data_IF_565655504805
#
_entry.id   IF_565655504805
#
_cell.length_a   1.000
_cell.length_b   1.000
_cell.length_c   1.000
_cell.angle_alpha   90.00
_cell.angle_beta   90.00
_cell.angle_gamma   90.00
#
_symmetry.space_group_name_H-M   'P 1'
#
loop_
_entity.id
_entity.type
_entity.pdbx_description
1 polymer ?
#
# COMPACT_ATOMS: atom_id res chain seq x y z
N UNK A 1 -12.25 12.09 8.76
CA UNK A 1 -12.32 11.18 9.68
C UNK A 1 -11.09 10.61 10.62
N UNK A 2 -11.18 10.33 11.82
CA UNK A 2 -10.34 9.69 12.53
C UNK A 2 -10.10 8.26 12.59
N UNK A 3 -8.91 7.50 12.42
CA UNK A 3 -8.72 6.38 12.57
C UNK A 3 -7.36 6.13 13.94
N UNK A 4 -8.03 5.54 15.16
CA UNK A 4 -7.29 5.44 15.54
C UNK A 4 -6.18 3.69 15.74
N UNK A 5 -5.20 4.27 15.19
CA UNK A 5 -4.77 2.37 14.81
C UNK A 5 -4.33 1.78 15.81
N UNK A 6 -4.57 0.81 15.70
CA UNK A 6 -4.94 -0.78 16.59
C UNK A 6 -5.54 -0.81 17.88
N UNK A 7 -6.47 0.28 17.66
CA UNK A 7 -6.90 0.35 19.27
C UNK A 7 -8.27 0.11 19.12
N UNK A 8 -9.21 0.19 18.24
CA UNK A 8 -10.20 -0.72 17.94
C UNK A 8 -10.13 -2.29 18.06
N UNK A 9 -10.58 -2.93 18.77
CA UNK A 9 -10.74 -4.08 19.31
C UNK A 9 -11.48 -4.76 18.14
N UNK A 10 -12.64 -4.78 17.92
CA UNK A 10 -13.53 -5.25 16.35
C UNK A 10 -12.78 -5.56 15.09
N UNK A 11 -12.20 -4.01 14.90
CA UNK A 11 -11.04 -3.82 14.02
C UNK A 11 -10.08 -5.33 13.54
N UNK A 12 -9.20 -4.99 14.64
CA UNK A 12 -7.92 -6.30 15.12
C UNK A 12 -8.34 -7.52 14.71
N UNK A 13 -9.22 -7.99 15.68
CA UNK A 13 -9.71 -9.52 15.20
C UNK A 13 -10.20 -10.10 14.18
N UNK A 14 -10.65 -9.08 12.90
CA UNK A 14 -10.82 -10.07 11.58
C UNK A 14 -9.99 -8.88 10.85
N UNK A 15 -9.31 -7.94 11.00
CA UNK A 15 -8.23 -7.12 9.84
C UNK A 15 -7.53 -7.93 8.71
N UNK A 16 -6.71 -8.99 9.22
CA UNK A 16 -5.70 -9.49 8.77
C UNK A 16 -6.74 -10.60 7.99
N UNK A 17 -7.78 -11.12 8.33
CA UNK A 17 -8.18 -12.33 7.97
C UNK A 17 -9.14 -11.75 6.88
N UNK A 18 -9.65 -10.31 6.41
CA UNK A 18 -9.94 -9.96 5.48
C UNK A 18 -8.98 -9.17 4.66
N UNK A 19 -7.93 -9.34 4.78
CA UNK A 19 -6.50 -8.55 4.20
C UNK A 19 -6.27 -9.99 3.46
N UNK A 20 -6.67 -11.17 3.94
CA UNK A 20 -6.33 -12.46 3.54
C UNK A 20 -6.86 -13.04 2.36
N UNK A 21 -8.31 -12.62 2.92
CA UNK A 21 -9.08 -12.74 1.71
C UNK A 21 -9.60 -12.40 0.42
N UNK A 22 -8.72 -11.19 0.41
CA UNK A 22 -9.12 -10.58 -0.94
C UNK A 22 -8.10 -11.11 -2.29
N UNK A 23 -6.94 -11.59 -1.37
CA UNK A 23 -6.55 -12.94 -2.61
C UNK A 23 -6.88 -13.98 -3.18
N UNK A 24 -7.87 -14.53 -2.35
CA UNK A 24 -8.83 -15.88 -2.22
C UNK A 24 -9.67 -15.93 -2.82
N UNK A 25 -10.83 -14.04 -3.15
CA UNK A 25 -11.95 -14.26 -2.93
C UNK A 25 -12.12 -14.55 -4.95
N UNK A 26 -12.81 -15.02 -5.21
CA UNK A 26 -12.81 -14.76 -7.29
C UNK A 26 -13.67 -13.90 -7.48
N UNK A 27 -12.83 -13.53 -8.80
CA UNK A 27 -13.31 -12.02 -8.96
C UNK A 27 -13.97 -12.55 -10.48
N UNK A 28 -15.35 -12.06 -10.98
CA UNK A 28 -16.12 -11.95 -11.62
C UNK A 28 -16.67 -10.35 -12.21
N UNK A 29 -16.51 -10.75 -14.21
CA UNK A 29 -16.85 -9.48 -14.44
C UNK A 29 -18.13 -9.26 -14.10
N UNK A 30 -18.71 -8.29 -13.92
CA UNK A 30 -20.52 -8.04 -14.01
C UNK A 30 -20.95 -6.91 -15.14
N UNK A 31 -19.60 -6.05 -15.47
CA UNK A 31 -19.98 -5.50 -17.06
C UNK A 31 -19.13 -4.78 -18.01
N UNK A 32 -19.64 -4.57 -18.75
CA UNK A 32 -18.53 -4.96 -20.45
C UNK A 32 -17.57 -4.21 -20.21
N UNK A 33 -16.19 -4.43 -20.95
CA UNK A 33 -14.98 -3.50 -21.22
C UNK A 33 -15.69 -2.54 -22.38
N UNK A 34 -16.02 -3.02 -23.57
CA UNK A 34 -16.45 -1.86 -24.24
C UNK A 34 -16.18 -0.15 -23.97
N UNK A 35 -16.78 -0.27 -22.76
CA UNK A 35 -16.55 1.64 -22.07
C UNK A 35 -14.82 2.09 -21.76
N UNK A 36 -14.16 0.88 -21.25
CA UNK A 36 -12.68 1.05 -21.23
C UNK A 36 -12.17 1.75 -22.39
N UNK A 37 -12.37 0.38 -23.63
CA UNK A 37 -12.11 0.31 -24.87
C UNK A 37 -12.48 1.58 -25.65
N UNK A 38 -14.17 1.89 -25.64
CA UNK A 38 -14.16 3.29 -26.38
C UNK A 38 -13.64 4.72 -26.05
N UNK A 39 -12.34 4.92 -24.85
CA UNK A 39 -11.78 5.92 -24.55
C UNK A 39 -10.73 6.40 -25.29
N UNK A 40 -10.60 7.37 -25.92
CA UNK A 40 -9.79 7.74 -27.04
C UNK A 40 -8.93 8.46 -26.40
N UNK A 41 -7.50 8.33 -26.11
CA UNK A 41 -6.33 8.93 -25.18
C UNK A 41 -5.16 8.45 -26.34
N UNK A 42 -4.15 9.48 -26.00
CA UNK A 42 -2.53 9.49 -25.98
C UNK A 42 -2.08 9.50 -25.32
N UNK A 43 -2.33 9.75 -24.07
CA UNK A 43 -2.05 9.54 -22.68
C UNK A 43 -1.24 8.03 -22.57
N UNK A 44 -0.08 8.41 -22.47
CA UNK A 44 1.14 7.07 -22.44
C UNK A 44 0.37 5.84 -21.56
N UNK A 45 0.50 6.50 -20.34
CA UNK A 45 -0.10 6.03 -19.20
C UNK A 45 -1.37 5.02 -19.22
N UNK A 46 -1.94 6.03 -19.28
CA UNK A 46 -3.55 5.17 -19.70
C UNK A 46 -3.59 4.11 -20.90
N UNK A 47 -2.58 4.13 -21.73
CA UNK A 47 -2.44 3.32 -22.71
C UNK A 47 -1.96 2.44 -22.02
N UNK A 48 -0.80 2.04 -21.17
CA UNK A 48 -0.18 0.96 -20.18
C UNK A 48 -0.99 0.37 -19.33
N UNK A 49 -2.03 1.13 -18.61
CA UNK A 49 -3.05 0.86 -17.80
C UNK A 49 -4.01 -0.35 -18.66
N UNK A 50 -4.44 0.65 -20.04
CA UNK A 50 -5.79 -0.29 -20.57
C UNK A 50 -4.82 -1.48 -20.98
N UNK A 51 -3.65 -2.01 -21.81
CA UNK A 51 -3.08 -2.68 -22.10
C UNK A 51 -2.83 -3.73 -20.98
N UNK A 52 -2.67 -3.55 -19.99
CA UNK A 52 -2.38 -4.21 -18.28
C UNK A 52 -3.61 -4.97 -18.43
N UNK A 53 -4.50 -3.91 -18.32
CA UNK A 53 -5.77 -4.75 -17.66
C UNK A 53 -6.72 -5.69 -18.70
N UNK A 54 -6.26 -5.74 -20.14
CA UNK A 54 -6.28 -6.19 -20.87
C UNK A 54 -5.66 -7.86 -20.64
N UNK A 55 -4.23 -8.01 -20.39
CA UNK A 55 -3.23 -8.69 -19.99
C UNK A 55 -3.83 -9.55 -19.30
N UNK A 56 -4.13 -9.14 -17.57
CA UNK A 56 -4.70 -9.77 -16.43
C UNK A 56 -5.96 -10.17 -16.35
N UNK A 57 -6.82 -9.60 -17.22
CA UNK A 57 -8.07 -10.20 -17.14
C UNK A 57 -7.82 -12.02 -18.05
N UNK A 58 -6.83 -12.45 -18.79
CA UNK A 58 -6.51 -13.79 -19.56
C UNK A 58 -5.75 -14.42 -18.50
N UNK A 59 -5.24 -13.93 -17.43
CA UNK A 59 -4.85 -15.14 -16.32
C UNK A 59 -5.51 -15.26 -14.99
N UNK A 60 -5.53 -16.14 -14.64
CA UNK A 60 -6.02 -16.54 -13.30
C UNK A 60 -5.42 -15.42 -12.30
N UNK A 61 -6.47 -14.89 -11.53
CA UNK A 61 -6.34 -14.16 -10.35
C UNK A 61 -5.11 -15.02 -8.88
N UNK A 62 -4.28 -14.26 -8.72
CA UNK A 62 -3.00 -15.16 -8.12
C UNK A 62 -2.68 -13.34 -7.07
N UNK A 63 -2.10 -13.76 -6.03
CA UNK A 63 -1.24 -12.90 -4.88
C UNK A 63 0.12 -12.72 -5.60
N UNK A 64 0.48 -11.54 -5.37
CA UNK A 64 2.29 -10.96 -5.37
C UNK A 64 2.50 -10.79 -4.78
N UNK A 65 3.51 -11.29 -4.65
CA UNK A 65 4.41 -11.25 -3.33
C UNK A 65 5.57 -10.89 -3.59
N UNK A 66 6.18 -9.73 -2.96
CA UNK A 66 7.34 -9.69 -2.48
C UNK A 66 7.99 -9.45 -1.15
N UNK A 67 9.08 -10.15 -0.90
CA UNK A 67 9.08 -10.20 0.83
C UNK A 67 8.09 -10.52 1.23
N UNK A 68 7.78 -9.23 2.34
CA UNK A 68 6.62 -9.50 2.50
C UNK A 68 5.55 -8.71 2.57
N UNK A 69 5.69 -8.02 1.29
CA UNK A 69 4.49 -7.22 0.56
C UNK A 69 3.71 -8.26 -0.23
N UNK A 70 2.33 -7.90 0.06
CA UNK A 70 1.63 -8.63 -1.14
C UNK A 70 0.61 -7.62 -2.17
N UNK A 71 0.44 -8.14 -3.02
CA UNK A 71 -0.43 -7.23 -3.74
C UNK A 71 -1.12 -8.17 -5.14
N UNK A 72 -2.40 -7.58 -4.67
CA UNK A 72 -3.54 -8.76 -6.01
C UNK A 72 -3.02 -8.25 -7.20
N UNK A 73 -2.85 -9.32 -8.13
CA UNK A 73 -2.87 -9.43 -9.43
C UNK A 73 -3.81 -8.42 -10.04
N UNK A 74 -5.42 -8.40 -9.50
CA UNK A 74 -6.20 -7.86 -10.34
C UNK A 74 -6.60 -6.33 -9.49
N UNK A 75 -5.82 -5.46 -9.18
CA UNK A 75 -6.15 -4.27 -8.01
C UNK A 75 -6.00 -3.48 -9.16
N UNK A 76 -5.51 -3.53 -10.60
CA UNK A 76 -5.68 -2.69 -11.25
C UNK A 76 -7.08 -2.86 -12.61
N UNK A 77 -7.60 -4.05 -12.06
CA UNK A 77 -8.98 -4.35 -13.00
C UNK A 77 -9.93 -3.87 -11.96
N UNK A 78 -9.91 -4.08 -10.59
CA UNK A 78 -10.84 -3.42 -9.52
C UNK A 78 -11.24 -1.93 -9.10
N UNK A 79 -9.77 -0.97 -9.87
CA UNK A 79 -10.21 0.32 -10.55
C UNK A 79 -11.13 0.82 -11.27
N UNK A 80 -11.43 0.23 -12.38
CA UNK A 80 -12.39 0.06 -12.86
C UNK A 80 -13.89 -0.28 -12.77
N UNK A 81 -14.10 -0.34 -11.21
CA UNK A 81 -15.12 -0.85 -11.11
C UNK A 81 -16.41 -1.51 -11.57
N UNK A 82 -16.04 -2.98 -12.27
CA UNK A 82 -16.44 -3.45 -13.15
C UNK A 82 -17.22 -4.94 -12.49
N UNK A 83 -16.47 -5.13 -11.13
CA UNK A 83 -16.78 -6.58 -10.89
C UNK A 83 -18.36 -7.07 -10.70
N UNK A 84 -18.61 -8.13 -10.11
CA UNK A 84 -20.19 -8.88 -10.36
C UNK A 84 -20.96 -8.27 -8.99
N UNK A 85 -19.56 -7.65 -7.77
CA UNK A 85 -20.62 -7.29 -6.43
C UNK A 85 -19.66 -5.70 -6.16
N UNK A 86 -19.21 -5.57 -7.16
CA UNK A 86 -18.71 -3.40 -7.16
C UNK A 86 -19.73 -2.96 -6.95
N UNK A 87 -19.50 -2.42 -5.53
CA UNK A 87 -20.70 -0.96 -5.37
C UNK A 87 -20.43 0.18 -6.04
N UNK A 88 -21.18 1.38 -5.70
CA UNK A 88 -21.34 2.24 -6.53
C UNK A 88 -19.82 2.88 -6.95
N UNK A 89 -18.73 2.95 -5.85
CA UNK A 89 -17.62 3.49 -6.20
C UNK A 89 -16.82 2.93 -5.60
N UNK A 90 -15.65 2.72 -6.73
CA UNK A 90 -14.40 2.23 -6.17
C UNK A 90 -13.29 3.29 -5.53
N UNK A 91 -13.40 2.91 -4.16
CA UNK A 91 -12.23 3.93 -3.11
C UNK A 91 -10.86 3.96 -3.07
N UNK A 92 -9.97 4.09 -3.49
CA UNK A 92 -8.40 4.21 -3.62
C UNK A 92 -7.85 4.73 -2.22
N UNK A 93 -6.78 4.60 -1.50
CA UNK A 93 -6.12 4.89 -0.03
C UNK A 93 -4.81 4.70 -0.41
N UNK A 94 -3.84 5.53 -0.36
CA UNK A 94 -2.47 5.16 -1.00
C UNK A 94 -2.06 5.91 0.28
N UNK A 95 -0.80 4.99 0.45
CA UNK A 95 0.18 5.20 1.25
C UNK A 95 1.88 5.11 1.14
N UNK A 96 2.34 5.34 -0.11
CA UNK A 96 2.89 5.39 -0.71
C UNK A 96 3.71 6.80 -0.30
N UNK A 97 3.40 7.76 0.37
CA UNK A 97 3.91 9.11 1.32
C UNK A 97 3.76 8.94 2.59
N UNK A 98 4.05 7.76 3.04
CA UNK A 98 3.61 7.39 4.62
C UNK A 98 4.95 7.20 5.15
N UNK A 99 6.08 6.93 4.18
CA UNK A 99 7.07 6.03 5.04
C UNK A 99 7.66 7.04 6.79
N UNK A 100 7.55 8.07 6.60
CA UNK A 100 8.02 8.61 8.07
C UNK A 100 6.93 8.05 8.94
N UNK A 101 5.74 8.06 8.97
CA UNK A 101 4.24 7.56 10.11
C UNK A 101 4.70 5.92 9.68
N UNK A 102 4.92 5.24 9.46
CA UNK A 102 5.66 3.45 9.58
C UNK A 102 6.27 3.62 10.17
N UNK A 103 7.93 4.36 10.25
CA UNK A 103 8.88 4.28 10.20
C UNK A 103 9.31 4.79 11.99
N UNK A 104 8.03 5.52 12.85
CA UNK A 104 8.06 6.21 13.53
C UNK A 104 6.92 5.11 14.63
N UNK A 105 6.36 5.09 13.87
CA UNK A 105 5.31 3.74 14.67
C UNK A 105 6.01 2.73 14.92
N UNK A 106 7.48 2.01 13.85
CA UNK A 106 7.80 0.47 13.98
C UNK A 106 8.96 0.95 15.14
N UNK A 107 9.58 2.16 15.19
CA UNK A 107 10.89 2.60 16.14
C UNK A 107 10.75 3.55 16.76
N UNK A 108 9.75 4.35 16.96
CA UNK A 108 10.01 5.80 17.86
C UNK A 108 10.32 6.51 17.32
N UNK A 109 10.79 6.95 16.41
CA UNK A 109 11.81 7.59 15.32
C UNK A 109 11.43 9.04 15.23
N UNK A 110 11.57 10.47 15.43
CA UNK A 110 10.48 11.82 14.87
C UNK A 110 10.26 11.86 13.81
N UNK A 111 8.99 11.52 13.44
CA UNK A 111 8.49 12.01 11.46
C UNK A 111 8.79 13.50 11.24
N UNK A 112 9.43 14.02 11.79
CA UNK A 112 10.56 15.39 10.73
C UNK A 112 11.67 14.70 11.06
N UNK A 113 12.27 14.10 11.45
CA UNK A 113 13.50 13.35 10.96
C UNK A 113 13.65 13.21 9.97
N UNK A 114 12.53 11.53 9.63
CA UNK A 114 12.33 11.37 8.63
C UNK A 114 12.23 12.08 7.25
N UNK A 115 11.03 12.95 7.80
CA UNK A 115 10.96 14.39 6.25
C UNK A 115 11.98 14.27 6.28
N UNK A 116 13.12 15.08 6.96
CA UNK A 116 14.53 15.99 6.47
C UNK A 116 15.36 15.27 5.46
N UNK A 117 14.73 13.88 5.10
CA UNK A 117 15.86 13.26 4.24
C UNK A 117 15.46 13.84 2.98
N UNK A 118 17.20 13.68 2.12
CA UNK A 118 16.63 14.28 1.08
C UNK A 118 16.18 13.12 -0.11
N UNK A 119 15.11 13.83 -1.00
CA UNK A 119 14.42 13.08 -1.57
C UNK A 119 13.04 12.88 -1.15
N UNK A 120 13.01 12.21 -0.12
CA UNK A 120 12.00 11.99 0.96
C UNK A 120 10.83 11.49 0.40
N UNK A 121 9.63 12.29 -0.71
CA UNK A 121 9.19 12.02 -1.51
C UNK A 121 9.37 10.41 -2.13
N UNK A 122 10.45 10.42 -3.18
CA UNK A 122 10.69 9.43 -3.76
C UNK A 122 11.31 8.13 -3.37
N UNK A 123 11.74 8.56 -2.34
CA UNK A 123 12.45 7.15 -1.61
C UNK A 123 11.37 6.33 -0.51
N UNK A 124 10.26 7.62 0.04
CA UNK A 124 8.49 6.43 0.14
C UNK A 124 8.44 6.28 -0.75
N UNK A 125 7.97 6.52 -1.94
CA UNK A 125 7.38 5.90 -3.00
C UNK A 125 7.84 4.36 -3.24
N UNK A 126 9.25 4.87 -3.67
CA UNK A 126 10.07 3.75 -3.83
C UNK A 126 10.56 2.32 -2.66
N UNK A 127 10.39 2.75 -1.37
CA UNK A 127 10.24 1.39 -0.61
C UNK A 127 9.06 0.95 -0.83
N UNK A 128 7.74 1.34 -0.61
CA UNK A 128 6.44 1.42 0.03
C UNK A 128 6.09 0.42 -1.28
N UNK A 129 6.26 0.94 -2.74
CA UNK A 129 6.05 0.53 -3.58
C UNK A 129 7.42 -0.83 -4.34
N UNK A 130 8.15 -0.89 -3.49
CA UNK A 130 9.33 -2.04 -4.02
C UNK A 130 9.73 -1.44 -5.29
N UNK A 131 9.95 -0.12 -5.74
CA UNK A 131 9.90 0.65 -7.04
C UNK A 131 11.79 1.15 -6.89
N UNK A 132 12.45 0.34 -6.21
CA UNK A 132 14.15 0.69 -6.53
C UNK A 132 14.36 1.39 -7.64
N UNK A 133 14.20 0.61 -8.56
CA UNK A 133 14.62 0.92 -10.01
C UNK A 133 14.65 2.78 -10.49
N UNK A 134 13.35 3.13 -9.94
CA UNK A 134 13.17 4.70 -9.87
C UNK A 134 14.20 5.23 -9.25
N UNK A 135 14.53 4.98 -8.17
CA UNK A 135 15.79 5.56 -7.29
C UNK A 135 17.41 5.45 -7.39
N UNK A 136 17.44 5.41 -8.47
CA UNK A 136 18.93 5.62 -8.44
C UNK A 136 19.32 5.45 -7.47
N UNK A 137 20.56 4.50 -6.75
CA UNK A 137 21.64 4.73 -6.07
C UNK A 137 20.90 5.11 -4.75
N UNK A 138 19.57 5.21 -4.21
CA UNK A 138 19.45 4.94 -2.91
C UNK A 138 20.15 4.32 -1.87
N UNK A 139 21.07 4.69 -1.20
CA UNK A 139 21.88 3.99 -0.44
C UNK A 139 21.27 3.94 1.03
N UNK A 140 21.20 2.84 1.15
CA UNK A 140 20.61 2.45 3.13
C UNK A 140 21.84 3.38 3.64
N UNK A 141 22.80 3.77 3.64
CA UNK A 141 22.80 5.00 4.75
C UNK A 141 22.23 6.77 4.67
N UNK A 142 21.06 6.72 3.92
CA UNK A 142 20.02 7.61 4.33
C UNK A 142 19.61 7.19 5.26
N UNK A 143 19.15 6.34 5.73
CA UNK A 143 18.33 6.24 6.66
C UNK A 143 19.43 6.07 7.99
N UNK A 144 20.95 6.00 8.10
CA UNK A 144 21.82 6.31 9.01
C UNK A 144 21.84 7.73 9.67
N UNK A 145 21.95 7.79 11.11
CA UNK A 145 22.26 9.45 11.42
C UNK A 145 21.06 10.68 11.42
N UNK A 146 19.75 9.72 11.12
CA UNK A 146 18.57 10.43 10.93
C UNK A 146 17.91 10.78 12.50
N UNK A 147 18.09 9.82 12.95
CA UNK A 147 17.01 9.68 14.67
C UNK A 147 17.74 8.43 15.26
N UNK A 148 18.56 8.77 16.59
CA UNK A 148 19.13 7.95 17.34
C UNK A 148 18.18 6.53 17.29
N UNK A 149 16.70 6.62 17.66
CA UNK A 149 15.63 5.39 17.41
C UNK A 149 15.63 4.35 16.20
N UNK A 150 15.75 5.30 14.86
CA UNK A 150 15.94 4.35 14.03
C UNK A 150 17.42 3.83 13.86
N UNK A 151 18.46 4.65 13.92
CA UNK A 151 19.91 3.83 14.43
C UNK A 151 19.79 2.87 15.35
N UNK A 152 19.29 2.76 16.27
CA UNK A 152 19.22 1.58 17.07
C UNK A 152 18.90 0.60 16.69
N UNK A 153 17.33 0.82 15.87
CA UNK A 153 16.41 -0.03 15.63
C UNK A 153 17.54 -0.74 14.39
N UNK A 154 18.26 -0.08 13.18
CA UNK A 154 19.13 -0.97 12.03
C UNK A 154 20.15 -1.50 12.63
N UNK A 155 20.95 -0.76 14.20
CA UNK A 155 21.81 -1.53 14.48
C UNK A 155 21.31 -2.66 15.33
N UNK A 156 19.73 -2.95 15.98
CA UNK A 156 19.57 -3.93 16.27
C UNK A 156 19.31 -5.58 15.25
N UNK A 157 19.06 -5.05 14.17
CA UNK A 157 19.11 -5.65 12.66
C UNK A 157 20.20 -6.18 12.77
N UNK A 158 21.16 -5.37 12.63
CA UNK A 158 22.98 -5.69 12.42
C UNK A 158 23.05 -6.64 13.75
N UNK A 159 22.76 -6.12 14.48
CA UNK A 159 23.75 -7.07 15.86
C UNK A 159 23.16 -8.66 15.44
N UNK A 160 21.93 -8.72 15.55
CA UNK A 160 21.01 -9.73 15.26
C UNK A 160 21.20 -11.28 14.47
N UNK A 161 21.64 -10.05 13.05
CA UNK A 161 22.25 -10.87 11.93
C UNK A 161 23.83 -11.28 12.28
N UNK A 162 24.51 -10.57 13.09
CA UNK A 162 26.35 -10.44 13.15
C UNK A 162 26.61 -11.61 14.12
N UNK A 163 25.47 -11.98 15.29
CA UNK A 163 25.51 -13.17 15.91
C UNK A 163 25.28 -14.55 15.58
N UNK A 164 24.15 -14.64 14.65
CA UNK A 164 23.50 -15.47 13.92
C UNK A 164 24.47 -15.94 12.56
N UNK A 165 25.20 -15.31 12.07
CA UNK A 165 25.65 -15.68 10.54
C UNK A 165 27.32 -15.16 10.76
N UNK A 166 28.30 -16.04 11.79
CA UNK A 166 29.66 -15.44 11.63
C UNK A 166 30.24 -16.44 10.47
N UNK A 167 29.57 -16.89 9.87
CA UNK A 167 30.18 -17.17 8.74
C UNK A 167 29.68 -16.80 6.88
N UNK A 168 28.83 -15.68 7.18
CA UNK A 168 28.56 -15.28 6.16
C UNK A 168 29.58 -14.18 5.84
N UNK A 169 29.58 -13.62 3.94
CA UNK A 169 30.81 -12.85 3.32
C UNK A 169 29.64 -11.45 3.88
N UNK A 170 30.58 -9.92 4.22
CA UNK A 170 30.05 -8.79 4.49
C UNK A 170 29.03 -8.62 3.47
N UNK A 171 28.72 -8.65 2.29
CA UNK A 171 27.81 -8.64 1.08
C UNK A 171 26.46 -9.76 1.75
N UNK A 172 26.42 -10.57 2.02
CA UNK A 172 25.62 -11.43 2.25
C UNK A 172 25.00 -10.84 3.69
N UNK A 173 25.39 -10.42 4.47
CA UNK A 173 25.39 -10.19 6.01
C UNK A 173 24.34 -8.29 5.56
N UNK A 174 25.59 -7.70 4.13
CA UNK A 174 24.27 -6.47 4.20
C UNK A 174 22.91 -6.93 3.12
N UNK A 175 22.99 -7.50 2.56
CA UNK A 175 21.53 -8.14 1.36
C UNK A 175 20.64 -8.58 3.11
N UNK A 176 21.00 -9.73 3.87
CA UNK A 176 19.99 -9.85 5.05
C UNK A 176 19.42 -9.01 5.85
N UNK A 177 20.60 -7.76 6.26
CA UNK A 177 20.23 -6.35 6.87
C UNK A 177 18.71 -5.81 6.00
N UNK A 178 19.65 -5.48 5.19
CA UNK A 178 18.34 -5.07 3.92
C UNK A 178 16.87 -5.35 4.31
N UNK A 179 17.17 -7.20 3.32
CA UNK A 179 15.53 -7.62 3.41
C UNK A 179 15.07 -7.42 4.94
N UNK A 180 15.49 -7.85 5.57
CA UNK A 180 15.17 -7.97 7.40
C UNK A 180 14.25 -5.94 7.75
N UNK A 181 15.25 -5.28 7.39
CA UNK A 181 14.91 -3.88 7.62
C UNK A 181 13.49 -3.85 6.56
N UNK A 182 13.38 -3.94 5.13
CA UNK A 182 12.17 -3.85 4.43
C UNK A 182 11.58 -4.63 4.74
N UNK A 183 11.52 -6.00 5.38
CA UNK A 183 10.64 -7.13 5.74
C UNK A 183 9.45 -6.46 6.75
N UNK A 184 10.37 -6.27 8.06
CA UNK A 184 9.78 -5.37 8.97
C UNK A 184 8.76 -4.17 8.45
N UNK A 185 9.81 -3.15 7.74
CA UNK A 185 8.67 -1.85 7.48
C UNK A 185 7.37 -2.27 6.78
N UNK A 186 7.81 -3.16 5.75
CA UNK A 186 6.66 -3.39 4.71
C UNK A 186 5.19 -4.48 5.26
N UNK A 187 5.94 -5.33 6.65
CA UNK A 187 4.95 -6.27 6.93
C UNK A 187 4.06 -5.15 8.07
N UNK A 188 4.74 -4.04 8.54
CA UNK A 188 4.03 -2.97 9.10
C UNK A 188 3.10 -2.10 8.74
N UNK A 189 3.69 -1.34 7.27
CA UNK A 189 2.41 -1.55 6.45
C UNK A 189 1.37 -2.12 6.13
N UNK A 190 1.66 -3.34 5.78
CA UNK A 190 0.31 -4.19 5.41
C UNK A 190 -0.54 -4.57 7.01
N UNK A 191 -0.11 -4.30 7.81
CA UNK A 191 -1.14 -4.49 8.84
C UNK A 191 -1.69 -3.28 9.03
N UNK A 192 -1.32 -1.89 9.17
CA UNK A 192 -2.13 -0.88 8.65
C UNK A 192 -2.84 -0.78 8.20
N UNK A 193 -2.59 -1.10 6.72
CA UNK A 193 -3.39 -1.02 5.12
C UNK A 193 -4.63 -1.94 5.41
N UNK A 194 -4.42 -3.25 6.24
CA UNK A 194 -5.62 -4.17 6.52
C UNK A 194 -6.35 -3.71 7.81
N UNK A 195 -5.70 -2.92 8.61
CA UNK A 195 -6.88 -2.37 9.70
C UNK A 195 -7.27 -1.01 9.11
N UNK A 196 -7.09 -0.46 8.46
CA UNK A 196 -7.66 1.01 7.84
C UNK A 196 -8.86 0.77 6.68
N UNK A 197 -8.68 -0.73 6.05
CA UNK A 197 -9.68 -0.72 5.30
C UNK A 197 -10.80 -1.59 5.89
N UNK A 198 -10.46 -2.64 7.24
CA UNK A 198 -11.40 -2.85 8.01
C UNK A 198 -11.79 -1.79 8.69
N UNK A 199 -11.21 -0.97 9.67
CA UNK A 199 -11.82 0.85 10.42
C UNK A 199 -12.99 1.08 9.34
N UNK A 200 -12.47 1.57 8.12
CA UNK A 200 -13.69 2.01 7.21
C UNK A 200 -14.64 1.39 7.41
N UNK A 201 -14.72 0.14 7.00
CA UNK A 201 -15.58 -0.28 7.15
C UNK A 201 -17.26 -0.81 7.87
N UNK A 202 -15.89 -0.86 9.48
CA UNK A 202 -16.54 -1.31 10.33
C UNK A 202 -17.39 1.11 10.94
N UNK A 203 -16.64 1.74 11.36
CA UNK A 203 -16.81 3.13 12.02
C UNK A 203 -17.17 3.65 10.82
N UNK A 204 -17.60 3.53 9.38
CA UNK A 204 -18.41 3.98 8.61
C UNK A 204 -19.36 3.10 7.79
N UNK A 205 -20.46 2.97 8.52
CA UNK A 205 -21.15 1.73 8.32
C UNK A 205 -22.17 1.94 7.02
N UNK A 206 -22.16 3.74 7.27
CA UNK A 206 -23.48 4.46 5.94
C UNK A 206 -22.02 4.09 4.50
N UNK A 207 -20.90 4.30 4.35
CA UNK A 207 -20.21 3.54 3.29
C UNK A 207 -20.76 2.15 2.83
N UNK A 208 -20.93 1.49 3.35
CA UNK A 208 -20.94 -0.39 3.47
C UNK A 208 -19.83 -1.01 3.28
N UNK A 209 -18.38 -0.24 2.37
CA UNK A 209 -17.24 -0.51 2.02
C UNK A 209 -16.86 -1.70 2.48
N UNK A 210 -16.34 -2.33 1.19
CA UNK A 210 -15.98 -3.53 1.15
C UNK A 210 -14.64 -3.66 0.55
N UNK A 211 -13.81 -4.30 1.74
CA UNK A 211 -12.02 -4.40 0.88
C UNK A 211 -12.09 -5.31 -0.43
N UNK A 212 -11.53 -5.16 -1.46
CA UNK A 212 -11.71 -5.17 -2.47
C UNK A 212 -10.67 -5.90 -2.81
N UNK A 213 -9.31 -5.02 -2.79
CA UNK A 213 -8.18 -5.60 -3.64
C UNK A 213 -7.35 -4.52 -2.76
N UNK A 214 -5.83 -4.73 -3.40
CA UNK A 214 -4.79 -4.17 -2.75
C UNK A 214 -3.30 -3.86 -4.16
N UNK A 215 -2.63 -2.82 -4.19
CA UNK A 215 -1.46 -2.52 -4.90
C UNK A 215 -0.62 -3.07 -3.28
N UNK A 216 0.48 -3.05 -3.92
CA UNK A 216 1.92 -2.91 -2.34
C UNK A 216 1.56 -1.60 -1.50
N UNK A 217 1.33 -0.45 -2.16
CA UNK A 217 0.87 0.74 -1.17
C UNK A 217 -0.43 1.11 -1.31
N UNK A 218 -1.22 0.58 -2.15
CA UNK A 218 -2.51 1.13 -2.24
C UNK A 218 -3.90 -0.02 -1.61
N UNK A 219 -4.55 0.69 -0.88
CA UNK A 219 -5.67 -0.17 -0.34
C UNK A 219 -6.73 0.15 -1.32
N UNK A 220 -8.11 -0.76 -2.09
CA UNK A 220 -8.78 -0.76 -3.06
C UNK A 220 -10.48 -1.08 -2.17
N UNK A 221 -10.94 -0.29 -1.97
CA UNK A 221 -12.97 -0.46 -1.38
C UNK A 221 -13.41 -0.30 -2.47
N UNK A 222 -14.53 -0.95 -2.39
CA UNK A 222 -15.90 -0.96 -2.95
C UNK A 222 -17.18 -0.36 -2.20
N UNK A 223 -17.52 1.04 -2.29
CA UNK A 223 -18.15 1.82 -1.43
C UNK A 223 -19.94 2.13 -2.15
N UNK A 224 -20.92 2.05 -1.07
CA UNK A 224 -22.19 2.67 -1.85
C UNK A 224 -22.16 4.65 -1.86
N UNK A 225 -21.36 5.19 -0.98
CA UNK A 225 -21.08 6.41 -1.17
C UNK A 225 -20.12 6.96 -1.36
N UNK A 226 -19.33 7.82 -1.95
CA UNK A 226 -17.78 8.59 -2.03
C UNK A 226 -17.60 8.52 -0.67
N UNK A 227 -16.15 8.07 -0.33
CA UNK A 227 -15.13 8.57 0.54
C UNK A 227 -14.37 9.36 -0.03
N UNK A 228 -14.52 10.87 0.56
CA UNK A 228 -13.64 11.95 -0.02
C UNK A 228 -13.04 12.43 1.00
N UNK A 229 -13.58 12.42 2.51
CA UNK A 229 -12.81 13.18 3.80
C UNK A 229 -11.61 12.73 3.58
N UNK A 230 -10.63 13.63 4.43
CA UNK A 230 -9.30 12.98 4.98
C UNK A 230 -9.67 12.01 5.93
N UNK A 231 -8.47 11.35 6.04
CA UNK A 231 -8.60 9.89 7.33
C UNK A 231 -7.56 10.69 7.94
N UNK A 232 -7.69 11.30 8.89
CA UNK A 232 -6.13 10.94 10.36
C UNK A 232 -6.28 10.11 10.73
N UNK A 233 -5.16 9.43 10.67
CA UNK A 233 -4.73 7.70 11.55
C UNK A 233 -3.29 7.97 12.37
N UNK A 234 -3.93 8.24 13.34
CA UNK A 234 -4.02 8.03 14.83
C UNK A 234 -2.52 7.36 14.92
N UNK A 235 -1.51 7.31 15.28
CA UNK A 235 -0.34 6.53 15.80
C UNK A 235 0.30 6.66 17.34
N UNK A 236 0.41 5.71 18.06
CA UNK A 236 1.02 5.73 18.84
C UNK A 236 2.69 7.16 19.48
N UNK A 237 3.11 6.67 17.98
CA UNK A 237 5.06 7.60 17.85
C UNK A 237 4.43 8.94 16.69
N UNK A 238 3.26 8.84 16.18
CA UNK A 238 2.98 9.52 14.87
C UNK A 238 1.41 9.56 14.42
N UNK A 239 1.31 10.55 13.34
CA UNK A 239 0.67 10.74 12.67
C UNK A 239 0.44 11.32 11.65
N UNK A 240 -0.67 10.74 10.51
CA UNK A 240 -0.63 10.83 9.00
C UNK A 240 -1.95 11.08 8.75
N UNK A 241 -1.79 11.79 7.88
CA UNK A 241 -3.16 12.12 6.63
C UNK A 241 -3.30 11.35 5.44
N UNK A 242 -4.26 10.81 5.25
CA UNK A 242 -4.81 10.09 4.26
C UNK A 242 -5.97 10.71 3.24
N UNK A 243 -5.74 10.66 2.30
CA UNK A 243 -6.65 11.07 1.27
C UNK A 243 -7.18 10.12 0.43
N UNK A 244 -8.39 9.89 0.93
CA UNK A 244 -9.38 9.10 0.05
C UNK A 244 -9.38 9.40 -1.55
N UNK A 245 -9.64 8.67 -2.57
CA UNK A 245 -10.10 9.08 -3.80
C UNK A 245 -10.92 8.00 -4.25
N UNK A 246 -12.45 8.45 -4.58
CA UNK A 246 -13.56 7.99 -4.79
C UNK A 246 -13.97 8.15 -6.40
N UNK A 247 -13.84 6.98 -7.27
CA UNK A 247 -14.43 7.20 -8.47
C UNK A 247 -15.97 5.72 -8.57
N UNK A 248 -16.35 6.45 -9.88
CA UNK A 248 -17.60 5.71 -10.47
C UNK A 248 -16.96 5.08 -11.61
N UNK A 249 -17.73 4.01 -11.68
CA UNK A 249 -17.14 2.88 -12.75
C UNK A 249 -17.01 3.34 -14.22
N UNK A 250 -15.77 3.31 -14.46
CA UNK A 250 -14.36 3.70 -15.39
C UNK A 250 -13.66 5.30 -14.99
N UNK A 251 -14.28 5.73 -14.11
CA UNK A 251 -13.87 7.08 -13.89
C UNK A 251 -12.41 7.27 -13.46
N UNK A 252 -11.72 6.16 -12.95
CA UNK A 252 -10.47 6.04 -12.58
C UNK A 252 -9.74 6.66 -14.02
N UNK A 253 -10.15 5.37 -14.89
CA UNK A 253 -9.42 5.43 -16.47
C UNK A 253 -9.52 6.71 -17.48
N UNK A 254 -10.80 7.38 -17.13
CA UNK A 254 -11.31 8.53 -17.79
C UNK A 254 -10.40 9.77 -17.47
N UNK A 255 -9.63 9.65 -15.99
CA UNK A 255 -9.00 10.51 -15.17
C UNK A 255 -7.59 10.18 -15.72
N UNK A 256 -7.33 8.79 -15.60
CA UNK A 256 -5.59 8.99 -16.63
C UNK A 256 -5.68 9.21 -18.20
N UNK A 257 -6.65 8.94 -18.80
CA UNK A 257 -6.84 9.64 -20.09
C UNK A 257 -6.87 10.79 -20.22
N UNK A 258 -6.40 11.58 -19.27
CA UNK A 258 -6.01 13.56 -19.14
C UNK A 258 -7.49 13.81 -19.48
N UNK A 259 -8.68 13.23 -18.98
CA UNK A 259 -10.22 14.06 -19.15
C UNK A 259 -10.27 14.80 -17.82
#
# INVERSE_FOLDING_TARGET
>A
MQIDLFKNEAVKQDCNRIGGQIFSRKYKIGHSLEPLDAIESDVAEFLAYRDRVRSLLKRPKCMIQVGNLKSDSYAEIELLGIGEYSKSFTVTIDFSRALDFILSELTMCRQSSIRSMPDYDTVSEALLNYNFDKVGNINFNKFMGLDPYLDLFITSIIKQHSEELKTLSIRETTYSVLTDFYGQVTQFLQDVQNYVARAISIEMPRTQSVYRSKTLSTIILSSNIPVTEEILLKGEHGDTVLSPQSYRMYEYAKKLSGG
#
